data_IF_096024967750
#
_entry.id   IF_096024967750
#
_cell.length_a   1.000
_cell.length_b   1.000
_cell.length_c   1.000
_cell.angle_alpha   90.00
_cell.angle_beta   90.00
_cell.angle_gamma   90.00
#
_symmetry.space_group_name_H-M   'P 1'
#
loop_
_entity.id
_entity.type
_entity.pdbx_description
1 polymer ?
#
# COMPACT_ATOMS: atom_id res chain seq x y z
N UNK A 1 -0.79 -31.74 4.27
CA UNK A 1 -1.90 -30.83 3.87
C UNK A 1 -3.36 -31.81 3.17
N UNK A 2 -4.21 -31.85 4.28
CA UNK A 2 -5.34 -33.34 3.75
C UNK A 2 -6.20 -32.64 3.10
N UNK A 3 -6.60 -33.11 1.89
CA UNK A 3 -7.55 -32.84 1.07
C UNK A 3 -8.82 -33.34 1.65
N UNK A 4 -9.05 -33.82 2.36
CA UNK A 4 -10.53 -34.70 2.71
C UNK A 4 -11.71 -33.61 2.64
N UNK A 5 -11.27 -32.60 3.58
CA UNK A 5 -12.81 -31.93 3.72
C UNK A 5 -11.86 -30.08 3.50
N UNK A 6 -12.52 -29.82 2.04
CA UNK A 6 -12.63 -28.92 1.29
C UNK A 6 -14.09 -28.12 1.36
N UNK A 7 -14.18 -27.38 2.49
CA UNK A 7 -15.73 -26.81 2.58
C UNK A 7 -15.20 -25.56 2.76
N UNK A 8 -15.59 -24.82 2.15
CA UNK A 8 -15.30 -23.20 2.08
C UNK A 8 -16.42 -22.33 1.68
N UNK A 9 -16.64 -21.22 1.18
CA UNK A 9 -17.00 -20.41 1.48
C UNK A 9 -16.90 -19.86 -0.34
N UNK A 10 -18.18 -20.01 -1.01
CA UNK A 10 -18.21 -20.05 -2.57
C UNK A 10 -17.52 -17.98 -2.81
N UNK A 11 -17.37 -17.51 -4.07
CA UNK A 11 -17.76 -16.22 -4.15
C UNK A 11 -18.91 -15.47 -3.65
N UNK A 12 -20.33 -15.74 -3.54
CA UNK A 12 -21.72 -15.30 -3.02
C UNK A 12 -21.48 -15.30 -1.95
N UNK A 13 -20.49 -15.87 -0.68
CA UNK A 13 -20.59 -16.24 0.82
C UNK A 13 -21.63 -17.52 1.00
N UNK A 14 -21.73 -18.32 0.40
CA UNK A 14 -22.44 -19.42 0.50
C UNK A 14 -21.27 -20.64 0.70
N UNK A 15 -21.70 -21.23 1.98
CA UNK A 15 -20.78 -22.44 1.91
C UNK A 15 -20.80 -23.82 1.09
N UNK A 16 -19.67 -24.30 0.28
CA UNK A 16 -19.87 -24.90 -0.65
C UNK A 16 -18.83 -26.31 -0.37
N UNK A 17 -18.91 -27.16 -0.80
CA UNK A 17 -18.18 -28.67 -0.55
C UNK A 17 -17.53 -28.63 -2.34
N UNK A 18 -15.80 -28.41 -2.05
CA UNK A 18 -15.56 -28.43 -3.69
C UNK A 18 -15.17 -30.04 -3.53
N UNK A 19 -14.68 -30.43 -4.75
CA UNK A 19 -14.39 -31.80 -5.03
C UNK A 19 -13.10 -31.42 -5.40
N UNK A 20 -12.28 -30.75 -5.50
CA UNK A 20 -10.90 -30.63 -5.98
C UNK A 20 -10.45 -29.56 -5.79
N UNK A 21 -9.15 -29.44 -5.39
CA UNK A 21 -8.23 -27.97 -5.14
C UNK A 21 -8.47 -27.23 -6.70
N UNK A 22 -8.74 -27.70 -7.64
CA UNK A 22 -8.62 -27.11 -9.02
C UNK A 22 -9.74 -26.14 -9.34
N UNK A 23 -10.58 -26.99 -8.77
CA UNK A 23 -12.32 -25.89 -8.80
C UNK A 23 -12.20 -24.92 -8.10
N UNK A 24 -11.66 -24.93 -6.53
CA UNK A 24 -11.07 -23.45 -5.70
C UNK A 24 -10.64 -22.58 -6.41
N UNK A 25 -9.51 -23.21 -7.29
CA UNK A 25 -8.88 -22.20 -7.76
C UNK A 25 -9.79 -21.89 -8.95
N UNK A 26 -10.24 -22.58 -9.73
CA UNK A 26 -11.15 -22.07 -10.94
C UNK A 26 -12.00 -20.82 -11.18
N UNK A 27 -12.98 -21.13 -9.44
CA UNK A 27 -13.46 -19.98 -9.13
C UNK A 27 -13.18 -19.14 -8.28
N UNK A 28 -11.38 -19.21 -7.43
CA UNK A 28 -10.92 -18.03 -7.16
C UNK A 28 -10.41 -17.26 -8.82
N UNK A 29 -9.80 -17.64 -9.50
CA UNK A 29 -9.50 -16.80 -10.86
C UNK A 29 -10.46 -16.16 -11.45
N UNK A 30 -11.91 -16.65 -11.79
CA UNK A 30 -12.97 -15.53 -12.26
C UNK A 30 -12.99 -14.70 -11.10
N UNK A 31 -12.83 -14.58 -9.83
CA UNK A 31 -12.98 -13.80 -9.35
C UNK A 31 -11.87 -12.91 -8.70
N UNK A 32 -10.85 -12.86 -8.74
CA UNK A 32 -9.71 -12.49 -8.59
C UNK A 32 -9.70 -11.43 -10.20
N UNK A 33 -9.40 -12.12 -11.04
CA UNK A 33 -9.84 -11.57 -12.40
C UNK A 33 -10.46 -9.95 -12.32
N UNK A 34 -11.89 -10.04 -12.05
CA UNK A 34 -13.10 -9.48 -11.56
C UNK A 34 -12.33 -8.21 -10.66
N UNK A 35 -12.11 -8.78 -9.30
CA UNK A 35 -11.31 -7.39 -8.52
C UNK A 35 -10.01 -6.87 -9.31
N UNK A 36 -8.84 -7.34 -10.38
CA UNK A 36 -8.14 -6.62 -10.80
C UNK A 36 -8.70 -5.95 -12.20
N UNK A 37 -9.72 -6.05 -12.76
CA UNK A 37 -10.46 -4.93 -13.62
C UNK A 37 -10.86 -3.78 -12.69
N UNK A 38 -11.12 -3.96 -11.27
CA UNK A 38 -12.08 -2.77 -10.53
C UNK A 38 -10.25 -1.94 -10.08
N UNK A 39 -9.45 -2.63 -9.94
CA UNK A 39 -8.25 -2.13 -9.27
C UNK A 39 -7.64 -1.08 -10.62
N UNK A 40 -7.40 -1.61 -11.65
CA UNK A 40 -7.20 -0.76 -12.59
C UNK A 40 -8.02 0.32 -12.48
N UNK A 41 -9.63 0.17 -12.59
CA UNK A 41 -10.65 1.50 -12.70
C UNK A 41 -10.19 2.26 -11.80
N UNK A 42 -9.66 1.64 -10.56
CA UNK A 42 -9.71 2.96 -9.54
C UNK A 42 -8.37 3.18 -9.61
N UNK A 43 -6.76 2.88 -9.81
CA UNK A 43 -5.67 3.40 -10.41
C UNK A 43 -5.99 4.32 -11.21
N UNK A 44 -6.15 3.65 -12.30
CA UNK A 44 -6.80 5.35 -13.59
C UNK A 44 -7.58 6.71 -12.89
N UNK A 45 -8.53 6.38 -11.96
CA UNK A 45 -9.24 7.62 -11.19
C UNK A 45 -8.36 8.27 -10.91
N UNK A 46 -7.56 7.26 -9.58
CA UNK A 46 -6.48 8.03 -9.00
C UNK A 46 -5.67 9.05 -9.70
N UNK A 47 -4.83 8.46 -10.90
CA UNK A 47 -3.93 9.16 -11.71
C UNK A 47 -4.09 10.10 -12.38
N UNK A 48 -5.76 10.27 -12.79
CA UNK A 48 -6.41 11.26 -13.13
C UNK A 48 -6.49 12.36 -12.14
N UNK A 49 -6.93 12.09 -11.08
CA UNK A 49 -7.02 13.35 -10.21
C UNK A 49 -5.36 13.65 -9.95
N UNK A 50 -4.75 13.00 -10.10
CA UNK A 50 -2.86 13.58 -9.92
C UNK A 50 -2.84 14.17 -10.96
N UNK A 51 -2.79 14.29 -12.08
CA UNK A 51 -2.96 14.29 -13.44
C UNK A 51 -3.39 16.33 -14.10
N UNK A 52 -4.93 15.96 -12.85
CA UNK A 52 -5.52 17.23 -13.18
C UNK A 52 -5.21 18.57 -12.74
N UNK A 53 -5.04 17.60 -11.00
CA UNK A 53 -4.53 18.59 -10.16
C UNK A 53 -3.26 19.57 -10.51
N UNK A 54 -2.11 18.76 -10.68
CA UNK A 54 -0.74 19.27 -11.45
C UNK A 54 -1.10 19.88 -12.47
N UNK A 55 -2.09 19.48 -13.66
CA UNK A 55 -1.94 20.15 -14.64
C UNK A 55 -2.84 21.57 -13.97
N UNK A 56 -3.65 21.94 -13.00
CA UNK A 56 -4.11 22.82 -12.78
C UNK A 56 -3.42 24.14 -12.16
N UNK A 57 -2.87 23.35 -11.01
CA UNK A 57 -1.29 23.98 -10.42
C UNK A 57 -0.44 24.79 -11.56
N UNK A 58 0.20 24.07 -12.58
CA UNK A 58 0.82 23.87 -13.27
C UNK A 58 0.44 25.48 -14.22
N UNK A 59 -1.00 25.71 -14.83
CA UNK A 59 -1.94 26.69 -15.11
C UNK A 59 -2.08 28.03 -14.41
N UNK A 60 -2.37 27.75 -13.00
CA UNK A 60 -2.66 28.64 -12.17
C UNK A 60 -1.12 29.23 -11.51
N UNK A 61 0.17 28.86 -11.52
CA UNK A 61 1.28 28.88 -11.64
C UNK A 61 2.04 30.75 -12.54
N UNK A 62 1.77 29.66 -13.86
CA UNK A 62 1.70 30.33 -15.12
C UNK A 62 1.05 31.67 -15.54
N UNK A 63 -0.34 31.83 -15.07
CA UNK A 63 -1.12 32.71 -15.31
C UNK A 63 -0.87 34.03 -14.06
N UNK A 64 -0.35 33.78 -13.27
CA UNK A 64 0.27 34.76 -11.95
C UNK A 64 1.53 35.00 -12.13
N UNK A 65 2.27 34.68 -13.20
CA UNK A 65 3.68 34.64 -13.52
C UNK A 65 3.69 35.69 -15.16
N UNK A 66 2.70 35.81 -15.88
CA UNK A 66 2.38 36.28 -16.72
C UNK A 66 1.64 37.54 -16.68
N UNK A 67 1.09 37.18 -15.21
CA UNK A 67 0.28 38.73 -14.85
C UNK A 67 -1.43 38.70 -15.28
N UNK A 68 -1.50 37.80 -16.16
CA UNK A 68 -3.48 37.07 -15.99
C UNK A 68 -4.39 36.75 -15.00
N UNK A 69 -3.49 36.68 -13.93
CA UNK A 69 -4.08 36.09 -12.78
C UNK A 69 -3.72 36.70 -11.84
N UNK A 70 -4.26 37.56 -10.43
CA UNK A 70 -3.72 38.85 -9.87
C UNK A 70 -4.49 38.23 -8.28
N UNK A 71 -3.86 37.58 -7.12
CA UNK A 71 -4.20 36.87 -6.02
C UNK A 71 -4.14 38.33 -5.37
N UNK A 72 -3.11 39.13 -5.27
CA UNK A 72 -3.11 40.08 -4.06
C UNK A 72 -3.81 41.36 -4.76
N UNK A 73 -4.33 42.03 -2.96
CA UNK A 73 -5.70 42.89 -2.72
C UNK A 73 -6.76 42.19 -3.23
N UNK A 74 -6.87 41.30 -3.76
CA UNK A 74 -8.74 40.45 -3.61
C UNK A 74 -9.02 39.76 -2.56
N UNK A 75 -10.47 39.84 -2.37
CA UNK A 75 -10.99 38.55 -1.13
C UNK A 75 -11.17 37.58 -1.73
N UNK A 76 -10.98 36.31 -0.82
CA UNK A 76 -10.90 35.31 -0.97
C UNK A 76 -11.98 34.84 -2.06
N UNK A 77 -13.35 35.41 -1.79
CA UNK A 77 -14.57 34.93 -2.59
C UNK A 77 -14.17 35.57 -4.18
N UNK A 78 -13.97 36.48 -4.63
CA UNK A 78 -13.60 37.24 -5.45
C UNK A 78 -12.76 36.28 -6.29
N UNK A 79 -11.65 35.53 -6.09
CA UNK A 79 -10.66 34.94 -6.56
C UNK A 79 -11.17 33.79 -6.66
N UNK A 80 -12.27 33.24 -5.77
CA UNK A 80 -12.68 31.08 -5.86
C UNK A 80 -13.35 31.97 -7.13
N UNK A 81 -14.17 32.99 -7.71
CA UNK A 81 -15.28 32.72 -8.68
C UNK A 81 -14.77 33.28 -9.88
N UNK A 82 -13.60 33.67 -9.57
CA UNK A 82 -12.72 33.95 -11.22
C UNK A 82 -11.79 32.96 -11.51
N UNK A 83 -11.46 31.84 -10.40
CA UNK A 83 -11.33 30.61 -10.70
C UNK A 83 -12.24 29.95 -11.65
N UNK A 84 -13.54 29.73 -10.56
CA UNK A 84 -14.34 29.33 -11.45
C UNK A 84 -14.62 29.80 -12.98
N UNK A 85 -14.86 30.80 -12.96
CA UNK A 85 -14.75 31.63 -14.49
C UNK A 85 -13.48 30.64 -15.54
N UNK A 86 -12.64 30.98 -14.85
CA UNK A 86 -11.43 30.23 -15.58
C UNK A 86 -11.31 28.74 -15.83
N UNK A 87 -12.67 27.71 -15.03
CA UNK A 87 -12.91 26.54 -15.86
C UNK A 87 -11.36 25.66 -14.74
N UNK A 88 -11.14 26.25 -13.71
CA UNK A 88 -10.16 25.60 -12.62
C UNK A 88 -11.24 24.72 -12.13
N UNK A 89 -10.60 23.41 -11.63
CA UNK A 89 -11.67 21.81 -11.44
C UNK A 89 -11.46 22.36 -10.03
N UNK A 90 -12.58 21.94 -9.15
CA UNK A 90 -12.79 22.04 -7.59
C UNK A 90 -11.94 20.74 -7.21
N UNK A 91 -11.36 20.66 -6.40
CA UNK A 91 -11.11 19.15 -5.49
C UNK A 91 -11.13 19.79 -3.94
N UNK A 92 -12.46 19.01 -3.95
CA UNK A 92 -12.96 18.98 -2.44
C UNK A 92 -12.07 18.46 -1.41
N UNK A 93 -11.80 18.79 -0.18
CA UNK A 93 -10.34 18.79 0.64
C UNK A 93 -11.48 17.10 1.09
N UNK A 94 -10.92 16.02 0.66
CA UNK A 94 -11.17 14.83 1.77
C UNK A 94 -10.57 15.09 2.93
N UNK A 95 -11.40 15.18 4.01
CA UNK A 95 -10.93 14.81 5.32
C UNK A 95 -10.32 13.46 5.22
N UNK A 96 -8.80 13.13 4.93
CA UNK A 96 -7.99 11.94 5.09
C UNK A 96 -8.48 11.76 6.49
N UNK A 97 -9.06 10.77 7.11
CA UNK A 97 -9.33 10.22 8.24
C UNK A 97 -8.19 8.81 7.59
N UNK A 98 -6.96 8.66 7.01
CA UNK A 98 -5.80 7.99 7.44
C UNK A 98 -4.35 8.57 7.10
N UNK A 99 -4.05 9.15 8.56
CA UNK A 99 -2.56 9.36 8.62
C UNK A 99 -1.74 8.27 7.97
N UNK A 100 -0.88 9.14 7.21
CA UNK A 100 0.03 8.57 6.85
C UNK A 100 1.05 9.76 7.02
N UNK A 101 1.66 8.84 7.88
CA UNK A 101 3.51 9.57 8.33
C UNK A 101 3.71 10.39 7.17
N UNK A 102 4.14 11.11 6.67
CA UNK A 102 5.34 12.19 5.77
C UNK A 102 4.38 13.35 5.48
N UNK A 103 4.50 14.47 5.98
CA UNK A 103 4.92 15.64 5.53
C UNK A 103 4.75 16.74 6.77
N UNK A 104 5.96 16.51 7.72
CA UNK A 104 6.02 18.32 8.74
C UNK A 104 6.18 19.13 8.01
N UNK A 105 5.46 20.05 7.68
CA UNK A 105 5.76 21.37 7.46
C UNK A 105 4.14 22.52 7.55
N UNK A 106 5.55 23.14 8.92
CA UNK A 106 5.06 24.06 9.42
C UNK A 106 3.39 24.60 9.55
N UNK A 107 2.76 24.96 10.39
CA UNK A 107 1.42 25.37 10.15
C UNK A 107 2.14 27.26 11.37
N UNK A 108 1.80 27.79 10.56
CA UNK A 108 1.57 29.25 10.51
C UNK A 108 -0.07 29.40 10.92
N UNK A 109 -0.39 29.29 12.14
CA UNK A 109 -1.14 29.98 12.73
C UNK A 109 -1.90 31.10 12.70
N UNK A 110 -2.43 31.78 11.93
CA UNK A 110 -3.36 32.75 11.82
C UNK A 110 -4.87 32.56 11.85
N UNK A 111 -5.16 32.21 12.80
CA UNK A 111 -6.78 32.05 13.28
C UNK A 111 -7.52 33.53 13.12
N UNK A 112 -8.27 33.23 12.44
CA UNK A 112 -9.62 34.52 12.87
C UNK A 112 -10.48 34.83 11.57
N UNK A 113 -11.69 33.57 11.32
CA UNK A 113 -12.77 33.88 11.19
C UNK A 113 -13.75 33.17 10.54
N UNK A 114 -14.82 32.75 11.49
CA UNK A 114 -16.10 32.54 11.15
C UNK A 114 -16.23 30.94 10.41
N UNK A 115 -17.07 29.98 10.79
CA UNK A 115 -17.53 29.21 9.87
C UNK A 115 -18.55 28.95 9.16
N UNK A 116 -18.29 29.85 7.33
CA UNK A 116 -19.47 29.74 6.82
C UNK A 116 -19.32 28.34 5.88
N UNK A 117 -20.06 27.40 6.32
CA UNK A 117 -19.56 26.33 5.43
C UNK A 117 -19.32 26.62 4.00
N UNK A 118 -18.45 26.72 3.62
CA UNK A 118 -17.97 26.82 2.02
C UNK A 118 -16.84 26.13 1.68
N UNK A 119 -17.17 24.77 1.35
CA UNK A 119 -16.15 23.79 0.91
C UNK A 119 -14.77 24.33 0.09
N UNK A 120 -13.75 24.23 0.85
CA UNK A 120 -12.45 24.88 0.11
C UNK A 120 -11.82 24.28 -1.12
N UNK A 121 -12.79 24.33 -2.27
CA UNK A 121 -12.58 23.48 -3.32
C UNK A 121 -11.40 24.12 -4.18
N UNK A 122 -10.90 24.96 -3.65
CA UNK A 122 -9.39 25.66 -3.93
C UNK A 122 -8.19 25.85 -3.67
N UNK A 123 -8.67 25.20 -2.07
CA UNK A 123 -7.20 25.50 -1.02
C UNK A 123 -6.20 24.87 -1.85
N UNK A 124 -5.89 23.42 -2.71
CA UNK A 124 -5.04 23.12 -2.99
C UNK A 124 -4.37 24.44 -4.16
N UNK A 125 -5.20 25.35 -4.96
CA UNK A 125 -4.43 26.39 -5.42
C UNK A 125 -3.78 27.29 -4.43
N UNK A 126 -4.86 28.31 -3.70
CA UNK A 126 -4.41 29.03 -2.64
C UNK A 126 -3.79 29.13 -1.75
N UNK A 127 -3.51 27.66 -1.25
CA UNK A 127 -2.48 27.50 0.13
C UNK A 127 -0.89 27.31 -0.48
N UNK A 128 -0.72 27.81 -1.87
CA UNK A 128 0.54 27.70 -2.53
C UNK A 128 1.22 28.90 -2.04
N UNK A 129 2.53 28.55 -1.38
CA UNK A 129 3.13 29.72 -1.09
C UNK A 129 4.03 30.53 -2.17
N UNK A 130 3.93 32.01 -1.77
CA UNK A 130 5.01 33.05 -3.04
C UNK A 130 5.80 32.91 -3.27
N UNK A 131 6.10 32.07 -2.66
CA UNK A 131 8.18 31.95 -2.89
C UNK A 131 7.99 30.67 -3.80
N UNK A 132 6.71 29.76 -3.91
CA UNK A 132 6.74 28.72 -5.34
C UNK A 132 5.99 28.67 -6.32
N UNK A 133 5.87 30.36 -6.73
CA UNK A 133 4.90 31.15 -7.44
C UNK A 133 6.35 31.71 -8.55
N UNK A 134 7.23 30.25 -8.97
CA UNK A 134 7.80 30.55 -10.01
C UNK A 134 8.22 29.80 -11.41
N UNK A 135 9.37 30.37 -11.90
CA UNK A 135 9.21 29.04 -13.64
C UNK A 135 9.67 28.13 -13.43
N UNK A 136 10.39 28.12 -12.59
CA UNK A 136 11.16 26.72 -11.87
C UNK A 136 10.26 25.83 -11.58
N UNK A 137 9.37 26.43 -10.65
CA UNK A 137 7.98 25.42 -9.97
C UNK A 137 7.24 25.18 -11.02
N UNK A 138 7.01 26.11 -12.46
CA UNK A 138 5.86 25.69 -13.55
C UNK A 138 6.89 24.07 -14.34
N UNK A 139 8.23 24.43 -14.40
CA UNK A 139 8.78 23.28 -15.25
C UNK A 139 8.72 22.23 -14.17
N UNK A 140 8.92 22.47 -13.02
CA UNK A 140 8.71 21.23 -12.13
C UNK A 140 7.36 20.30 -12.10
N UNK A 141 6.26 20.79 -12.02
CA UNK A 141 4.85 20.73 -11.98
C UNK A 141 4.34 19.92 -13.03
N UNK A 142 4.71 20.72 -14.52
CA UNK A 142 4.92 19.91 -15.78
C UNK A 142 5.55 18.44 -16.38
N UNK A 143 6.73 18.54 -15.53
CA UNK A 143 7.59 17.59 -15.55
C UNK A 143 6.44 16.19 -14.59
N UNK A 144 6.42 16.33 -13.56
CA UNK A 144 5.50 15.49 -12.68
C UNK A 144 4.12 14.98 -13.63
N UNK A 145 3.74 16.43 -14.20
CA UNK A 145 2.42 16.00 -14.66
C UNK A 145 2.86 14.55 -16.02
N UNK A 146 3.37 15.22 -17.39
CA UNK A 146 3.99 14.50 -18.01
C UNK A 146 4.44 13.24 -17.40
N UNK A 147 5.16 12.82 -16.81
CA UNK A 147 5.42 11.43 -15.71
C UNK A 147 4.13 11.19 -15.27
N UNK A 148 3.26 11.63 -14.77
CA UNK A 148 2.08 10.74 -14.22
C UNK A 148 1.18 10.50 -15.30
N UNK A 149 0.89 11.39 -16.47
CA UNK A 149 0.26 11.19 -17.94
C UNK A 149 0.74 10.05 -18.71
N UNK A 150 2.37 9.69 -18.55
CA UNK A 150 2.94 8.30 -19.11
C UNK A 150 2.68 7.17 -18.32
N UNK A 151 2.41 7.30 -16.69
CA UNK A 151 2.23 6.48 -16.04
C UNK A 151 0.92 6.02 -16.20
N UNK A 152 -0.39 6.77 -16.46
CA UNK A 152 -1.78 6.74 -17.06
C UNK A 152 -1.82 6.33 -18.33
N UNK A 153 -1.24 6.45 -19.39
CA UNK A 153 -0.89 5.79 -20.56
C UNK A 153 -0.65 4.63 -20.51
N UNK A 154 0.51 4.05 -19.71
CA UNK A 154 0.45 2.63 -19.62
C UNK A 154 -0.15 1.75 -18.80
N UNK A 155 -0.61 2.24 -17.78
CA UNK A 155 -1.54 1.76 -17.03
C UNK A 155 -3.42 1.48 -17.88
N UNK A 156 -3.66 2.40 -18.53
CA UNK A 156 -4.62 2.04 -19.71
C UNK A 156 -4.35 0.93 -20.64
N UNK A 157 -3.39 1.15 -21.36
CA UNK A 157 -2.77 -0.39 -21.92
C UNK A 157 -2.06 -1.46 -21.34
N UNK A 158 -2.34 -1.61 -20.38
CA UNK A 158 -2.30 -2.95 -19.72
C UNK A 158 -3.53 -3.80 -20.08
N UNK A 159 -3.66 -4.98 -19.77
CA UNK A 159 -4.98 -5.79 -19.46
C UNK A 159 -4.78 -6.23 -17.83
N UNK A 160 -5.96 -6.47 -17.09
CA UNK A 160 -6.32 -6.76 -15.96
C UNK A 160 -4.92 -8.04 -15.68
N UNK A 161 -5.16 -8.93 -16.80
CA UNK A 161 -4.21 -9.79 -16.96
C UNK A 161 -2.62 -10.08 -16.60
N UNK A 162 -2.10 -8.71 -17.24
CA UNK A 162 -0.86 -8.82 -17.29
C UNK A 162 -0.38 -7.91 -15.64
N UNK A 163 -1.07 -7.06 -14.86
CA UNK A 163 -0.94 -6.71 -14.08
C UNK A 163 -1.26 -8.25 -12.87
N UNK A 164 -1.98 -8.97 -13.35
CA UNK A 164 -1.71 -10.04 -12.64
C UNK A 164 -1.00 -11.02 -12.60
N UNK A 165 -0.48 -10.87 -13.32
CA UNK A 165 1.04 -11.90 -13.93
C UNK A 165 2.59 -10.94 -13.34
N UNK A 166 2.10 -9.49 -13.24
CA UNK A 166 3.39 -9.11 -12.77
C UNK A 166 3.52 -8.99 -11.44
N UNK A 167 2.56 -9.17 -10.13
CA UNK A 167 1.91 -9.02 -9.03
C UNK A 167 2.51 -10.96 -8.61
N UNK A 168 2.21 -11.97 -9.40
CA UNK A 168 2.22 -12.91 -9.34
C UNK A 168 4.05 -13.52 -9.94
N UNK A 169 4.50 -12.74 -10.81
CA UNK A 169 6.05 -12.80 -10.65
C UNK A 169 6.99 -12.13 -9.78
N UNK A 170 6.10 -11.14 -9.36
CA UNK A 170 7.01 -10.41 -8.17
C UNK A 170 7.19 -11.34 -6.66
N UNK A 171 6.06 -12.15 -6.48
CA UNK A 171 5.55 -12.81 -5.61
C UNK A 171 6.09 -14.22 -5.84
N UNK A 172 6.77 -14.57 -7.09
CA UNK A 172 7.49 -15.96 -7.43
C UNK A 172 9.16 -15.90 -6.82
N UNK A 173 9.34 -14.34 -7.33
CA UNK A 173 10.52 -13.98 -6.92
C UNK A 173 11.26 -13.98 -5.46
N UNK A 174 10.21 -13.41 -4.33
CA UNK A 174 10.31 -13.46 -3.32
C UNK A 174 9.90 -14.99 -2.63
N UNK A 175 9.20 -15.68 -3.22
CA UNK A 175 8.70 -17.04 -2.48
C UNK A 175 10.65 -17.34 -2.75
N UNK A 176 10.61 -17.78 -3.62
CA UNK A 176 12.13 -18.29 -4.22
C UNK A 176 13.35 -18.06 -3.46
N UNK A 177 13.46 -16.29 -3.09
CA UNK A 177 14.56 -16.32 -1.82
C UNK A 177 14.09 -16.41 -0.91
N UNK A 178 12.76 -17.12 -0.74
CA UNK A 178 12.45 -17.24 1.19
C UNK A 178 12.60 -18.55 0.77
N UNK A 179 12.49 -19.41 -0.03
CA UNK A 179 12.52 -20.95 0.33
C UNK A 179 14.57 -21.28 0.38
N UNK A 180 15.04 -20.34 -0.43
CA UNK A 180 16.66 -20.45 -0.49
C UNK A 180 16.88 -19.77 0.89
N UNK A 181 16.43 -18.83 1.75
CA UNK A 181 16.67 -18.85 3.13
C UNK A 181 16.15 -20.06 4.07
N UNK A 182 15.27 -20.27 3.55
CA UNK A 182 14.93 -21.38 4.85
C UNK A 182 16.02 -22.56 4.65
N UNK A 183 15.77 -23.01 3.85
CA UNK A 183 17.42 -23.83 3.46
C UNK A 183 18.24 -23.85 3.62
N UNK A 184 18.70 -22.53 3.79
CA UNK A 184 20.40 -22.08 4.47
C UNK A 184 20.13 -22.55 6.09
N UNK A 185 18.87 -21.75 6.69
CA UNK A 185 18.95 -22.01 7.75
C UNK A 185 18.71 -23.42 8.42
N UNK A 186 18.29 -24.53 7.78
CA UNK A 186 17.70 -25.35 8.21
C UNK A 186 19.41 -26.29 8.08
N UNK A 187 20.04 -26.04 7.11
CA UNK A 187 21.70 -26.26 7.21
C UNK A 187 21.99 -25.86 8.16
N UNK A 188 22.31 -24.72 8.70
CA UNK A 188 22.98 -24.45 10.07
C UNK A 188 22.49 -24.95 11.28
N UNK A 189 21.23 -25.07 11.12
CA UNK A 189 21.11 -25.79 12.00
C UNK A 189 21.39 -27.03 12.37
N UNK A 190 21.06 -28.13 11.03
CA UNK A 190 21.45 -29.35 11.16
C UNK A 190 23.45 -29.61 11.46
N UNK A 191 24.19 -28.52 10.97
CA UNK A 191 25.71 -28.15 11.27
C UNK A 191 25.60 -28.25 12.66
N UNK A 192 25.07 -27.60 13.97
CA UNK A 192 24.59 -27.32 15.18
C UNK A 192 24.15 -29.03 15.82
N UNK A 193 23.94 -29.08 15.34
CA UNK A 193 23.26 -30.78 16.26
C UNK A 193 24.18 -31.44 16.04
N UNK A 194 24.92 -31.55 14.81
CA UNK A 194 26.25 -32.80 14.70
C UNK A 194 27.19 -32.14 15.84
N UNK A 195 27.55 -30.84 16.01
CA UNK A 195 28.68 -30.64 16.28
C UNK A 195 28.54 -30.09 18.16
N UNK A 196 27.35 -30.93 18.57
CA UNK A 196 27.42 -30.71 20.14
C UNK A 196 27.79 -31.60 20.68
N UNK A 197 29.03 -32.06 21.65
CA UNK A 197 29.57 -33.18 21.71
C UNK A 197 28.49 -33.86 22.53
N UNK A 198 28.34 -35.27 22.41
CA UNK A 198 27.73 -36.56 22.84
C UNK A 198 27.96 -36.59 24.81
N UNK A 199 26.84 -35.78 25.50
CA UNK A 199 27.50 -35.80 26.85
C UNK A 199 27.53 -37.48 26.74
N UNK A 200 28.93 -38.01 26.97
CA UNK A 200 29.07 -39.26 27.99
C UNK A 200 28.25 -39.94 28.96
N UNK A 201 27.35 -40.30 28.67
CA UNK A 201 26.32 -41.33 29.70
C UNK A 201 27.73 -41.89 31.38
N UNK A 202 27.31 -41.40 32.09
CA UNK A 202 28.13 -41.65 33.06
C UNK A 202 27.68 -43.05 33.67
N UNK A 203 28.88 -43.90 33.36
CA UNK A 203 28.65 -45.72 33.72
C UNK A 203 27.60 -45.64 35.53
N UNK A 204 26.16 -47.02 34.77
CA UNK A 204 25.42 -47.21 36.35
C UNK A 204 26.55 -47.16 37.51
N UNK A 205 25.94 -46.70 38.63
CA UNK A 205 26.73 -46.93 39.99
C UNK A 205 26.08 -48.50 39.61
N UNK A 206 27.08 -49.19 41.01
CA UNK A 206 27.03 -51.12 41.39
C UNK A 206 25.74 -51.13 42.26
N UNK A 207 24.91 -51.58 41.95
CA UNK A 207 23.56 -52.19 43.24
C UNK A 207 24.33 -52.80 44.56
N UNK A 208 24.53 -51.81 45.81
CA UNK A 208 24.72 -52.70 46.76
C UNK A 208 23.59 -53.38 46.99
N UNK A 209 24.08 -54.83 47.11
CA UNK A 209 23.56 -56.36 47.56
C UNK A 209 23.51 -55.82 49.43
N UNK A 210 22.04 -55.84 49.55
CA UNK A 210 21.63 -55.83 51.01
C UNK A 210 21.19 -57.67 51.34
N UNK A 211 22.48 -57.71 52.48
CA UNK A 211 22.52 -59.07 53.30
C UNK A 211 21.11 -59.48 53.53
N UNK A 212 21.14 -60.60 53.41
CA UNK A 212 20.49 -61.85 53.96
C UNK A 212 20.37 -61.85 55.76
N UNK A 213 19.33 -61.45 56.39
CA UNK A 213 18.85 -61.66 57.69
C UNK A 213 18.17 -62.68 58.00
N UNK A 214 18.29 -64.12 58.20
CA UNK A 214 17.90 -65.27 58.69
C UNK A 214 16.40 -64.59 59.77
N UNK A 215 15.50 -65.91 60.27
CA UNK A 215 14.84 -66.00 61.23
C UNK A 215 14.79 -66.40 62.53
N UNK A 216 14.68 -65.53 63.26
CA UNK A 216 14.51 -66.59 65.03
C UNK A 216 12.97 -66.40 65.59
N UNK A 217 12.23 -67.19 65.51
CA UNK A 217 11.30 -68.01 66.18
C UNK A 217 11.53 -66.94 67.47
N UNK A 218 9.96 -66.71 67.73
CA UNK A 218 8.67 -67.51 69.30
C UNK A 218 7.89 -66.97 69.09
#
# INVERSE_FOLDING_TARGET
>A
ISTGNMVLFNPEGKIKKYASPLEILDDFYFLRLGFYQRRKEHLVDQLKLVYDRLSNQARFVSMIISKELSVSNKKKADIMDELRQLNFQAFPKVEAKTKSVADEAVEDQDELDEPTGTTTDFDYLLSMSIYSLTRERVERLLKERDETETQLKILLGRSPQNLWDEDLTAFLEEWDAKIAEDARLASMTTTKVISAPKRRRAPPKPKKEEGQASPTKK
#
